data_IF_698916478803
#
_entry.id   IF_698916478803
#
_cell.length_a   1.000
_cell.length_b   1.000
_cell.length_c   1.000
_cell.angle_alpha   90.00
_cell.angle_beta   90.00
_cell.angle_gamma   90.00
#
_symmetry.space_group_name_H-M   'P 1'
#
loop_
_entity.id
_entity.type
_entity.pdbx_description
1 polymer ?
#
# COMPACT_ATOMS: atom_id res chain seq x y z
N UNK A 1 23.23 -19.96 -68.80
CA UNK A 1 23.66 -18.65 -69.58
C UNK A 1 22.98 -17.48 -70.09
N UNK A 2 22.66 -18.19 -71.80
CA UNK A 2 21.63 -17.86 -72.30
C UNK A 2 20.64 -17.01 -71.78
N UNK A 3 19.39 -17.60 -70.70
CA UNK A 3 19.21 -17.13 -69.97
C UNK A 3 18.92 -15.76 -69.10
N UNK A 4 20.46 -15.82 -68.89
CA UNK A 4 20.59 -14.67 -68.18
C UNK A 4 20.59 -13.39 -68.88
N UNK A 5 21.26 -13.69 -70.16
CA UNK A 5 21.38 -12.55 -70.77
C UNK A 5 20.11 -12.12 -71.53
N UNK A 6 19.30 -13.31 -71.66
CA UNK A 6 17.92 -12.98 -72.68
C UNK A 6 17.24 -12.21 -71.86
N UNK A 7 17.29 -12.24 -70.30
CA UNK A 7 16.76 -11.52 -69.02
C UNK A 7 17.17 -10.06 -69.01
N UNK A 8 18.83 -10.07 -69.35
CA UNK A 8 19.08 -8.51 -68.86
C UNK A 8 19.37 -7.64 -70.59
N UNK A 9 18.73 -8.42 -71.35
CA UNK A 9 18.70 -7.92 -72.89
C UNK A 9 17.05 -6.76 -72.60
N UNK A 10 16.23 -8.22 -72.23
CA UNK A 10 14.99 -7.83 -72.06
C UNK A 10 14.52 -6.57 -70.91
N UNK A 11 15.63 -6.73 -69.76
CA UNK A 11 15.53 -5.76 -68.86
C UNK A 11 16.12 -4.21 -69.51
N UNK A 12 17.22 -3.96 -70.29
CA UNK A 12 17.39 -2.49 -70.99
C UNK A 12 16.92 -2.75 -72.05
N UNK A 13 16.07 -3.15 -72.78
CA UNK A 13 14.66 -3.17 -73.79
C UNK A 13 14.11 -1.58 -73.69
N UNK A 14 13.55 -0.62 -74.23
CA UNK A 14 12.66 0.28 -74.22
C UNK A 14 10.98 -0.59 -74.23
N UNK A 15 10.77 -1.84 -74.16
CA UNK A 15 9.28 -2.60 -73.91
C UNK A 15 9.39 -2.62 -72.56
N UNK A 16 10.41 -3.27 -71.99
CA UNK A 16 10.35 -3.26 -70.03
C UNK A 16 10.23 -2.19 -69.44
N UNK A 17 10.23 -0.80 -69.69
CA UNK A 17 10.82 0.52 -68.74
C UNK A 17 8.55 0.47 -68.63
N UNK A 18 7.78 0.38 -69.00
CA UNK A 18 6.66 0.30 -68.39
C UNK A 18 6.37 -0.20 -67.13
N UNK A 19 6.83 -1.76 -67.42
CA UNK A 19 6.08 -2.75 -66.02
C UNK A 19 7.38 -2.37 -65.53
N UNK A 20 8.81 -2.23 -65.68
CA UNK A 20 9.74 -2.09 -64.41
C UNK A 20 9.54 -0.66 -63.36
N UNK A 21 8.81 0.61 -64.30
CA UNK A 21 8.31 1.85 -63.75
C UNK A 21 7.38 1.45 -62.83
N UNK A 22 6.34 0.65 -63.35
CA UNK A 22 4.82 0.16 -62.37
C UNK A 22 5.41 -0.68 -61.22
N UNK A 23 6.57 -1.93 -61.64
CA UNK A 23 7.01 -2.69 -60.28
C UNK A 23 7.75 -1.91 -59.33
N UNK A 24 8.53 -0.81 -59.67
CA UNK A 24 9.17 0.54 -58.83
C UNK A 24 8.32 1.07 -58.03
N UNK A 25 7.42 1.50 -58.68
CA UNK A 25 6.11 2.28 -58.08
C UNK A 25 5.54 1.49 -56.85
N UNK A 26 5.23 0.44 -57.34
CA UNK A 26 4.70 -0.70 -56.46
C UNK A 26 5.61 -1.05 -55.17
N UNK A 27 6.85 -0.94 -55.43
CA UNK A 27 7.72 -1.00 -54.33
C UNK A 27 8.33 -0.22 -53.41
N UNK A 28 7.82 1.09 -54.18
CA UNK A 28 8.13 2.63 -53.45
C UNK A 28 6.01 2.35 -52.30
N UNK A 29 5.25 2.28 -52.82
CA UNK A 29 4.10 2.41 -52.22
C UNK A 29 4.07 1.37 -51.17
N UNK A 30 4.98 0.25 -51.04
CA UNK A 30 4.65 -0.70 -50.47
C UNK A 30 5.54 -0.35 -49.02
N UNK A 31 6.57 0.37 -49.67
CA UNK A 31 7.75 0.83 -48.25
C UNK A 31 6.97 2.02 -47.78
N UNK A 32 6.51 3.01 -48.25
CA UNK A 32 6.30 4.55 -47.80
C UNK A 32 5.11 4.31 -47.00
N UNK A 33 3.69 2.85 -47.32
CA UNK A 33 2.68 2.54 -46.84
C UNK A 33 3.11 1.90 -45.25
N UNK A 34 4.48 1.23 -45.14
CA UNK A 34 4.85 0.47 -44.28
C UNK A 34 5.28 1.50 -43.11
N UNK A 35 6.31 2.33 -43.70
CA UNK A 35 6.88 3.49 -43.11
C UNK A 35 5.71 4.10 -42.24
N UNK A 36 4.76 4.99 -43.22
CA UNK A 36 3.49 5.36 -42.46
C UNK A 36 3.02 4.60 -41.59
N UNK A 37 2.56 3.32 -41.92
CA UNK A 37 1.98 2.54 -40.26
C UNK A 37 2.67 2.18 -39.27
N UNK A 38 3.56 2.26 -39.85
CA UNK A 38 5.13 2.46 -38.31
C UNK A 38 4.79 3.32 -37.32
N UNK A 39 4.60 4.59 -37.94
CA UNK A 39 4.88 5.67 -37.58
C UNK A 39 3.93 6.07 -36.61
N UNK A 40 2.62 5.50 -37.65
CA UNK A 40 1.28 5.59 -36.59
C UNK A 40 1.01 4.67 -35.42
N UNK A 41 1.67 3.55 -35.39
CA UNK A 41 1.75 2.89 -34.36
C UNK A 41 2.40 3.07 -33.22
N UNK A 42 3.18 3.44 -33.91
CA UNK A 42 4.57 4.09 -32.62
C UNK A 42 4.13 5.24 -31.83
N UNK A 43 2.95 6.23 -32.47
CA UNK A 43 2.31 7.15 -31.85
C UNK A 43 1.28 6.96 -30.85
N UNK A 44 -0.16 5.79 -31.51
CA UNK A 44 -0.79 5.10 -30.66
C UNK A 44 -0.52 4.34 -29.50
N UNK A 45 0.68 3.56 -29.62
CA UNK A 45 1.57 2.92 -28.93
C UNK A 45 1.85 3.54 -27.37
N UNK A 46 2.52 4.40 -27.68
CA UNK A 46 3.10 5.70 -27.03
C UNK A 46 2.31 6.54 -26.22
N UNK A 47 1.13 7.16 -27.37
CA UNK A 47 -0.35 7.44 -26.64
C UNK A 47 -1.12 6.71 -25.64
N UNK A 48 -1.48 5.49 -25.94
CA UNK A 48 -1.83 4.66 -25.05
C UNK A 48 -1.24 4.49 -23.59
N UNK A 49 0.47 4.15 -23.59
CA UNK A 49 0.91 3.98 -22.43
C UNK A 49 0.74 4.90 -21.91
N UNK A 50 1.02 6.11 -22.13
CA UNK A 50 0.95 7.20 -21.40
C UNK A 50 -0.54 8.04 -20.90
N UNK A 51 -1.72 7.36 -21.55
CA UNK A 51 -2.88 7.41 -20.69
C UNK A 51 -2.99 6.36 -19.19
N UNK A 52 -2.39 5.23 -19.84
CA UNK A 52 -2.58 3.99 -18.91
C UNK A 52 -1.79 4.37 -17.64
N UNK A 53 -0.53 4.90 -17.99
CA UNK A 53 0.61 5.40 -16.74
C UNK A 53 0.08 6.40 -15.95
N UNK A 54 -0.76 7.27 -16.88
CA UNK A 54 -1.32 8.63 -15.71
C UNK A 54 -2.88 8.08 -15.01
N UNK A 55 -3.57 6.83 -15.78
CA UNK A 55 -4.35 6.31 -14.76
C UNK A 55 -3.94 5.46 -13.58
N UNK A 56 -3.12 4.69 -13.95
CA UNK A 56 -2.79 3.79 -13.04
C UNK A 56 -1.97 5.05 -11.75
N UNK A 57 -0.76 6.09 -11.82
CA UNK A 57 -0.94 6.88 -10.96
C UNK A 57 -2.22 7.88 -10.22
N UNK A 58 -3.14 8.05 -10.80
CA UNK A 58 -4.37 8.60 -10.52
C UNK A 58 -5.32 7.56 -9.31
N UNK A 59 -4.90 6.29 -10.07
CA UNK A 59 -5.75 5.12 -8.90
C UNK A 59 -5.55 5.03 -8.05
N UNK A 60 -4.15 4.59 -7.73
CA UNK A 60 -3.17 5.08 -6.82
C UNK A 60 -2.95 5.72 -5.31
N UNK A 61 -2.97 6.86 -5.94
CA UNK A 61 -3.51 8.05 -5.01
C UNK A 61 -4.77 7.79 -5.06
N UNK A 62 -5.83 7.61 -5.39
CA UNK A 62 -7.16 7.90 -4.96
C UNK A 62 -7.36 6.61 -4.12
N UNK A 63 -6.64 5.11 -4.23
CA UNK A 63 -6.73 4.10 -3.23
C UNK A 63 -6.27 4.72 -1.74
N UNK A 64 -4.94 5.79 -1.49
CA UNK A 64 -4.18 6.18 -1.25
C UNK A 64 -5.27 7.45 -0.13
N UNK A 65 -5.93 8.04 -0.94
CA UNK A 65 -6.82 8.82 0.18
C UNK A 65 -7.97 8.08 0.24
N UNK A 66 -8.66 7.09 0.03
CA UNK A 66 -9.84 6.28 0.30
C UNK A 66 -9.15 6.05 1.44
N UNK A 67 -8.37 5.11 1.71
CA UNK A 67 -7.50 4.30 3.02
C UNK A 67 -7.01 5.52 3.97
N UNK A 68 -6.35 6.78 3.89
CA UNK A 68 -6.65 8.00 4.95
C UNK A 68 -8.02 8.27 5.36
N UNK A 69 -8.99 8.21 4.69
CA UNK A 69 -10.01 8.42 5.12
C UNK A 69 -11.04 7.35 6.39
N UNK A 70 -10.54 6.12 5.85
CA UNK A 70 -11.09 5.53 6.76
C UNK A 70 -10.34 5.23 7.77
N UNK A 71 -8.92 5.53 7.25
CA UNK A 71 -8.05 5.03 8.60
C UNK A 71 -8.14 6.60 9.61
N UNK A 72 -8.73 7.73 9.27
CA UNK A 72 -9.24 8.60 10.31
C UNK A 72 -10.25 8.53 11.25
N UNK A 73 -11.11 7.05 11.05
CA UNK A 73 -12.75 6.99 11.50
C UNK A 73 -12.38 5.83 12.23
N UNK A 74 -11.12 5.12 11.88
CA UNK A 74 -10.86 3.87 12.64
C UNK A 74 -11.46 3.12 13.63
N UNK A 75 -11.38 3.93 14.97
CA UNK A 75 -11.71 4.03 16.35
C UNK A 75 -13.03 4.17 16.19
N UNK A 76 -13.56 4.31 15.22
CA UNK A 76 -15.19 4.26 15.35
C UNK A 76 -15.76 3.20 14.40
N UNK A 77 -15.07 2.63 13.92
CA UNK A 77 -15.58 1.21 13.33
C UNK A 77 -15.24 0.31 14.43
N UNK A 78 -16.57 -0.84 13.09
CA UNK A 78 -16.58 -2.24 14.36
C UNK A 78 -15.28 -3.14 14.23
N UNK A 79 -14.55 -4.37 14.65
CA UNK A 79 -14.05 -5.16 14.68
C UNK A 79 -13.59 -5.74 13.16
N UNK A 80 -14.62 -5.70 12.33
CA UNK A 80 -14.84 -6.46 11.35
C UNK A 80 -14.40 -5.33 9.99
N UNK A 81 -14.73 -4.14 10.35
CA UNK A 81 -14.32 -3.25 9.19
C UNK A 81 -13.25 -2.15 9.43
N UNK A 82 -12.70 -2.87 10.70
CA UNK A 82 -11.27 -2.43 10.63
C UNK A 82 -10.08 -3.44 10.35
N UNK A 83 -10.14 -4.51 10.53
CA UNK A 83 -9.88 -5.57 9.55
C UNK A 83 -9.96 -5.31 7.99
N UNK A 84 -10.92 -4.97 7.42
CA UNK A 84 -10.65 -4.19 6.37
C UNK A 84 -10.34 -3.29 5.75
N UNK A 85 -10.09 -2.14 6.45
CA UNK A 85 -9.61 -0.63 6.90
C UNK A 85 -8.06 -0.97 6.32
N UNK A 86 -7.76 -2.19 7.24
CA UNK A 86 -6.36 -2.61 7.46
C UNK A 86 -5.72 -3.34 6.06
N UNK A 87 -6.25 -4.52 5.55
CA UNK A 87 -6.56 -4.88 4.23
C UNK A 87 -6.56 -3.66 2.98
N UNK A 88 -7.40 -2.31 3.21
CA UNK A 88 -7.53 -1.74 2.01
C UNK A 88 -5.81 -0.48 2.32
N UNK A 89 -5.52 -0.44 3.56
CA UNK A 89 -4.48 0.18 3.89
C UNK A 89 -3.27 -0.66 3.14
N UNK A 90 -2.68 -1.75 3.54
CA UNK A 90 -1.85 -2.33 2.58
C UNK A 90 -2.35 -2.96 1.23
N UNK A 91 -3.16 -2.60 0.55
CA UNK A 91 -3.49 -2.65 -0.68
C UNK A 91 -3.43 -1.54 -1.49
N UNK A 92 -3.79 -0.47 -0.71
CA UNK A 92 -3.30 1.51 -1.41
C UNK A 92 -1.59 1.46 -1.51
N UNK A 93 -0.55 0.76 -0.33
CA UNK A 93 0.72 0.39 -0.05
C UNK A 93 1.33 -0.15 -1.28
N UNK A 94 0.56 -1.34 -1.59
CA UNK A 94 1.07 -2.37 -2.58
C UNK A 94 0.76 -1.56 -4.25
N UNK A 95 -0.10 -0.63 -4.47
CA UNK A 95 -0.16 -0.15 -5.36
C UNK A 95 0.23 0.88 -5.82
N UNK A 96 1.06 1.21 -4.46
CA UNK A 96 1.96 2.60 -4.67
C UNK A 96 3.37 2.19 -4.65
N UNK A 97 3.72 1.20 -4.28
CA UNK A 97 5.54 0.52 -4.50
C UNK A 97 5.12 0.39 -5.69
N UNK A 98 3.94 -0.48 -6.49
CA UNK A 98 4.11 -0.57 -7.72
C UNK A 98 4.47 0.35 -8.65
N UNK A 99 4.36 1.53 -8.48
CA UNK A 99 4.03 2.40 -9.79
C UNK A 99 5.44 3.00 -10.39
N UNK A 100 5.38 3.17 -11.37
CA UNK A 100 6.83 3.53 -12.13
C UNK A 100 7.28 4.83 -11.76
N UNK A 101 7.50 5.40 -10.65
CA UNK A 101 7.30 6.67 -9.96
C UNK A 101 8.60 7.05 -9.29
N UNK A 102 9.90 7.44 -9.33
CA UNK A 102 10.96 8.25 -8.65
C UNK A 102 10.35 8.21 -7.35
N UNK A 103 10.99 7.27 -5.94
CA UNK A 103 10.40 7.80 -4.62
C UNK A 103 9.14 7.12 -4.01
N UNK A 104 8.43 6.24 -4.96
CA UNK A 104 7.64 5.09 -4.87
C UNK A 104 7.56 4.63 -3.67
N UNK A 105 8.64 4.15 -3.34
CA UNK A 105 8.70 3.54 -2.18
C UNK A 105 9.04 4.50 -0.61
N UNK A 106 9.71 5.61 -0.88
CA UNK A 106 9.76 6.64 0.02
C UNK A 106 8.40 7.33 0.39
N UNK A 107 7.64 7.28 -0.75
CA UNK A 107 6.18 7.90 -0.53
C UNK A 107 4.87 6.72 0.35
N UNK A 108 5.51 5.74 -0.09
CA UNK A 108 4.87 4.47 0.43
C UNK A 108 4.67 4.35 2.08
N UNK A 109 6.26 4.59 2.41
CA UNK A 109 6.93 4.29 3.87
C UNK A 109 6.03 5.99 4.38
N UNK A 110 6.01 7.27 3.84
CA UNK A 110 6.07 8.36 4.35
C UNK A 110 4.42 8.26 4.42
N UNK A 111 3.16 7.30 3.54
CA UNK A 111 2.20 7.58 3.92
C UNK A 111 1.67 6.22 4.55
N UNK A 112 2.21 5.42 5.41
CA UNK A 112 2.09 4.64 6.16
C UNK A 112 2.24 5.42 7.72
N UNK A 113 3.12 5.97 7.60
CA UNK A 113 3.57 6.92 8.56
C UNK A 113 2.47 7.36 9.27
N UNK A 114 2.14 8.55 7.97
CA UNK A 114 0.47 9.15 8.30
C UNK A 114 -0.29 8.32 8.06
N UNK A 115 -0.64 7.06 8.34
CA UNK A 115 -1.91 6.46 8.38
C UNK A 115 -1.77 5.98 10.11
N UNK A 116 -0.15 5.99 10.26
CA UNK A 116 -0.47 5.59 12.10
C UNK A 116 -0.79 6.40 12.66
N UNK A 117 -0.82 8.32 12.29
CA UNK A 117 -0.65 9.25 13.31
C UNK A 117 -2.23 9.45 13.05
N UNK A 118 -2.94 9.32 11.11
CA UNK A 118 -4.44 9.57 11.73
C UNK A 118 -5.23 8.15 13.01
N UNK A 119 -4.82 7.02 12.43
CA UNK A 119 -5.04 6.23 13.18
C UNK A 119 -4.87 6.50 15.05
N UNK A 120 -4.32 6.76 15.30
CA UNK A 120 -4.20 7.25 16.89
C UNK A 120 -4.65 8.53 17.01
N UNK A 121 -5.04 9.78 15.62
CA UNK A 121 -5.75 11.05 16.09
C UNK A 121 -6.86 10.41 16.45
N UNK A 122 -7.59 9.60 15.66
CA UNK A 122 -8.90 9.11 15.06
C UNK A 122 -9.49 8.94 16.61
N UNK A 123 -8.93 8.46 17.63
CA UNK A 123 -9.45 8.13 19.13
C UNK A 123 -9.73 9.30 19.68
N UNK A 124 -9.24 10.61 19.30
CA UNK A 124 -8.88 11.87 19.95
C UNK A 124 -9.94 12.82 19.33
N UNK A 125 -9.81 12.61 17.58
CA UNK A 125 -10.48 14.21 17.09
C UNK A 125 -11.30 13.30 16.43
N UNK A 126 -12.10 12.34 16.11
CA UNK A 126 -13.41 11.81 15.33
C UNK A 126 -13.22 12.56 14.54
N UNK A 127 -13.89 13.83 13.91
CA UNK A 127 -14.62 13.73 12.36
C UNK A 127 -12.77 15.14 12.37
N UNK A 128 -12.75 15.86 12.94
CA UNK A 128 -11.80 17.20 12.65
C UNK A 128 -10.53 16.20 11.81
N UNK A 129 -10.50 15.27 11.30
CA UNK A 129 -9.23 14.88 10.67
C UNK A 129 -9.30 15.52 8.98
N UNK A 130 -10.45 16.15 8.46
CA UNK A 130 -10.60 16.58 7.09
C UNK A 130 -9.31 17.38 6.87
N UNK A 131 -8.75 18.67 7.54
CA UNK A 131 -8.14 19.23 7.24
C UNK A 131 -6.64 18.40 7.14
N UNK A 132 -6.14 17.20 7.90
CA UNK A 132 -5.31 16.51 7.52
C UNK A 132 -5.01 15.42 6.26
N UNK A 133 -5.96 14.95 5.88
CA UNK A 133 -6.57 14.59 4.46
C UNK A 133 -6.42 15.43 3.68
N UNK A 134 -7.19 16.85 3.66
CA UNK A 134 -6.48 17.32 2.86
C UNK A 134 -5.06 18.04 2.21
N UNK A 135 -4.14 17.89 3.44
CA UNK A 135 -3.14 18.05 3.45
C UNK A 135 -2.07 16.75 2.56
N UNK A 136 -2.62 15.34 3.20
CA UNK A 136 -1.83 14.46 2.72
C UNK A 136 -2.22 14.20 1.04
N UNK A 137 -3.72 14.53 0.86
CA UNK A 137 -3.76 14.45 -1.19
C UNK A 137 -2.92 15.81 -1.75
N UNK A 138 -3.03 16.46 -1.21
CA UNK A 138 -2.38 18.03 -1.80
C UNK A 138 -0.82 17.67 -1.76
N UNK A 139 -0.12 16.78 -0.86
CA UNK A 139 1.31 16.39 -0.71
C UNK A 139 1.39 15.14 -1.86
N UNK A 140 0.73 14.02 -2.01
CA UNK A 140 0.37 13.22 -2.75
C UNK A 140 0.62 13.51 -4.21
N UNK A 141 -0.83 14.77 -4.30
CA UNK A 141 -0.87 15.36 -5.78
C UNK A 141 0.66 16.48 -5.99
N UNK A 142 1.53 16.75 -4.92
CA UNK A 142 2.77 17.28 -5.69
C UNK A 142 4.16 16.35 -5.64
N UNK A 143 3.72 15.52 -5.16
CA UNK A 143 4.56 13.97 -5.61
C UNK A 143 4.10 13.25 -6.41
N UNK A 144 2.82 13.52 -7.33
CA UNK A 144 3.07 13.16 -8.71
C UNK A 144 3.21 14.08 -9.45
N UNK A 145 3.66 15.11 -9.29
CA UNK A 145 3.62 16.28 -10.46
C UNK A 145 5.10 16.45 -10.58
N UNK A 146 5.53 16.29 -9.11
CA UNK A 146 7.16 16.54 -8.74
C UNK A 146 7.67 15.94 -8.23
N UNK A 147 8.16 14.55 -8.48
CA UNK A 147 8.15 12.94 -7.65
C UNK A 147 9.55 13.76 -7.14
N UNK A 148 10.60 14.51 -7.71
CA UNK A 148 12.13 14.22 -6.77
C UNK A 148 11.86 15.18 -6.24
N UNK A 149 11.49 16.38 -6.10
CA UNK A 149 11.51 17.43 -5.19
C UNK A 149 10.50 16.73 -4.00
N UNK A 150 9.62 16.35 -4.12
CA UNK A 150 8.42 15.45 -3.37
C UNK A 150 9.08 14.23 -2.13
N UNK A 151 10.04 13.03 -2.73
CA UNK A 151 10.27 12.56 -2.63
C UNK A 151 12.03 13.10 -1.19
N UNK A 152 12.35 14.27 -1.74
CA UNK A 152 13.30 14.96 -0.57
C UNK A 152 12.80 15.44 0.67
N UNK A 153 11.23 15.41 0.51
CA UNK A 153 10.93 16.33 1.50
C UNK A 153 9.94 14.90 1.98
N UNK A 154 9.31 14.21 1.62
CA UNK A 154 9.37 12.82 2.57
C UNK A 154 9.98 12.30 3.12
N UNK A 155 11.52 11.94 2.50
CA UNK A 155 12.50 11.41 3.21
C UNK A 155 13.40 12.61 4.21
N UNK A 156 12.77 13.74 4.07
CA UNK A 156 13.44 14.81 5.64
C UNK A 156 11.95 14.35 6.81
N UNK A 157 10.93 14.31 6.17
CA UNK A 157 10.12 14.46 7.12
C UNK A 157 10.09 13.15 8.07
N UNK A 158 10.19 11.47 7.33
CA UNK A 158 10.44 10.37 7.67
C UNK A 158 11.85 10.26 8.67
N UNK A 159 12.78 11.48 8.78
CA UNK A 159 14.43 11.55 9.29
C UNK A 159 13.73 12.02 10.64
N UNK A 160 13.06 13.55 10.29
CA UNK A 160 12.70 14.02 11.45
C UNK A 160 11.47 13.07 12.21
N UNK A 161 10.58 12.07 12.17
CA UNK A 161 10.16 11.32 12.74
C UNK A 161 10.48 10.11 13.48
N UNK A 162 12.12 9.95 12.47
CA UNK A 162 12.97 9.01 12.95
C UNK A 162 13.71 9.46 14.31
N UNK A 163 13.98 10.88 14.61
CA UNK A 163 14.72 11.90 15.21
C UNK A 163 13.62 12.05 16.60
N UNK A 164 12.59 12.26 16.51
CA UNK A 164 11.44 12.77 17.68
C UNK A 164 11.08 11.40 18.02
N UNK A 165 11.20 10.03 17.54
CA UNK A 165 10.55 8.87 18.07
C UNK A 165 12.03 8.23 18.72
N UNK A 166 13.28 8.59 18.61
CA UNK A 166 14.31 8.61 19.32
C UNK A 166 14.54 8.80 20.79
N UNK A 167 14.15 10.50 20.74
CA UNK A 167 14.32 11.15 21.78
C UNK A 167 13.39 10.86 22.96
N UNK A 168 11.79 10.63 22.24
CA UNK A 168 10.83 10.28 22.73
C UNK A 168 11.43 8.63 23.81
N UNK A 169 11.95 7.91 23.08
CA UNK A 169 12.51 6.66 23.87
C UNK A 169 13.42 6.55 24.77
N UNK A 170 14.25 7.82 24.19
CA UNK A 170 14.86 7.62 25.73
C UNK A 170 14.25 8.41 26.62
N UNK A 171 13.38 8.99 26.57
CA UNK A 171 12.82 9.68 27.61
C UNK A 171 12.40 9.21 28.54
N UNK A 172 11.57 7.88 27.46
CA UNK A 172 11.11 6.93 28.52
C UNK A 172 11.57 5.87 29.30
N UNK A 173 12.37 5.57 28.90
CA UNK A 173 13.63 4.75 29.42
C UNK A 173 14.43 5.52 30.87
N UNK A 174 14.86 6.97 30.79
CA UNK A 174 15.11 8.06 31.73
C UNK A 174 14.10 7.92 32.86
N UNK A 175 12.85 8.34 32.43
CA UNK A 175 11.83 8.42 33.47
C UNK A 175 11.46 6.60 34.07
N UNK A 176 11.56 5.50 33.58
CA UNK A 176 11.60 4.44 33.92
C UNK A 176 12.68 3.73 34.33
N UNK A 177 13.81 4.18 34.34
CA UNK A 177 14.99 4.13 35.62
C UNK A 177 15.10 5.38 36.68
N UNK A 178 14.36 6.17 36.58
CA UNK A 178 13.87 7.20 37.95
C UNK A 178 12.64 6.71 38.48
N UNK A 179 11.70 5.82 38.09
CA UNK A 179 10.70 5.84 38.93
C UNK A 179 11.62 4.06 39.89
N UNK A 180 12.59 3.63 38.92
CA UNK A 180 13.11 2.10 39.57
C UNK A 180 13.91 2.77 40.89
N UNK A 181 14.64 4.07 41.01
CA UNK A 181 15.91 4.48 41.67
C UNK A 181 14.39 4.96 42.96
N UNK A 182 13.77 5.26 42.27
CA UNK A 182 12.82 5.88 43.98
C UNK A 182 12.16 4.50 44.44
N UNK A 183 11.32 3.53 43.81
CA UNK A 183 11.10 2.71 44.61
C UNK A 183 12.11 1.65 45.15
N UNK A 184 13.29 2.29 44.50
CA UNK A 184 14.49 1.11 45.44
C UNK A 184 14.86 2.23 46.78
N UNK A 185 14.57 3.39 46.69
CA UNK A 185 14.75 4.64 47.79
C UNK A 185 14.22 4.50 48.66
N UNK A 186 12.80 3.88 48.20
CA UNK A 186 11.51 4.30 49.23
C UNK A 186 11.69 2.68 50.01
N UNK A 187 12.16 1.63 49.31
CA UNK A 187 12.44 0.29 49.99
C UNK A 187 13.26 -0.07 51.26
N UNK A 188 14.64 0.97 51.00
CA UNK A 188 15.70 0.69 51.29
C UNK A 188 15.85 2.18 52.36
N UNK A 189 14.84 3.05 52.55
CA UNK A 189 15.05 4.33 53.15
C UNK A 189 14.88 3.75 54.96
N UNK A 190 15.66 3.80 55.18
CA UNK A 190 16.05 3.53 57.06
C UNK A 190 14.76 3.68 58.13
N UNK A 191 13.24 4.30 57.57
CA UNK A 191 12.39 5.04 58.43
C UNK A 191 11.03 3.64 58.34
N UNK A 192 11.63 2.81 57.00
CA UNK A 192 10.90 1.59 57.11
C UNK A 192 11.21 0.30 57.96
N UNK A 193 11.97 0.56 58.29
CA UNK A 193 12.19 -0.22 59.48
C UNK A 193 11.50 -0.19 60.76
N UNK A 194 10.76 0.72 60.68
CA UNK A 194 10.14 1.24 62.35
C UNK A 194 8.53 0.42 62.57
N UNK A 195 8.32 -0.15 61.59
CA UNK A 195 6.78 -0.43 61.44
C UNK A 195 6.76 -1.88 62.16
N UNK A 196 5.69 -2.17 63.24
CA UNK A 196 5.97 -3.43 63.98
C UNK A 196 5.42 -4.00 62.89
N UNK A 197 5.29 -5.27 62.77
CA UNK A 197 5.08 -6.93 62.39
C UNK A 197 4.36 -7.47 63.70
N UNK A 198 3.34 -7.30 63.79
CA UNK A 198 2.46 -8.47 64.43
C UNK A 198 2.28 -9.45 63.94
N UNK A 199 2.85 -10.33 64.66
CA UNK A 199 2.95 -11.98 63.95
C UNK A 199 1.21 -12.42 64.17
N UNK A 200 0.55 -12.74 62.68
CA UNK A 200 -0.73 -13.02 62.73
C UNK A 200 -0.44 -14.98 62.09
N UNK A 201 -0.98 -15.50 63.22
CA UNK A 201 -0.78 -17.05 63.38
C UNK A 201 -0.67 -18.19 61.84
N UNK A 202 -0.49 -18.67 62.00
CA UNK A 202 -0.35 -19.55 60.56
C UNK A 202 -1.70 -20.44 61.11
N UNK A 203 -2.37 -20.39 59.81
CA UNK A 203 -3.49 -21.86 59.93
C UNK A 203 -2.58 -23.59 59.69
N UNK A 204 -3.12 -23.52 60.35
CA UNK A 204 -3.21 -25.59 60.14
C UNK A 204 -3.92 -25.72 59.11
N UNK A 205 -3.37 -26.73 58.41
CA UNK A 205 -3.99 -27.59 56.91
C UNK A 205 -5.35 -28.25 57.51
N UNK A 206 -7.12 -27.73 57.67
CA UNK A 206 -7.85 -28.27 57.08
C UNK A 206 -7.93 -29.14 55.95
N UNK A 207 -8.42 -30.22 55.89
CA UNK A 207 -8.67 -30.78 55.03
C UNK A 207 -9.88 -30.62 54.26
N UNK A 208 -9.99 -30.88 52.89
CA UNK A 208 -11.48 -30.87 52.31
C UNK A 208 -11.18 -31.72 51.21
N UNK A 209 -11.73 -32.86 51.19
CA UNK A 209 -12.18 -34.26 50.66
C UNK A 209 -13.35 -33.61 49.98
N UNK A 210 -13.16 -34.28 48.61
CA UNK A 210 -14.89 -34.63 47.93
C UNK A 210 -15.40 -33.40 47.07
N UNK A 211 -15.41 -33.86 45.38
CA UNK A 211 -16.59 -34.09 44.73
C UNK A 211 -16.93 -32.81 43.60
N UNK A 212 -16.62 -32.56 43.14
CA UNK A 212 -17.73 -33.22 41.86
C UNK A 212 -17.38 -32.56 40.73
N UNK A 213 -17.65 -32.88 38.96
CA UNK A 213 -17.32 -33.01 37.98
C UNK A 213 -17.23 -32.00 36.84
N UNK A 214 -16.19 -32.10 35.54
CA UNK A 214 -16.29 -31.85 34.33
C UNK A 214 -17.52 -31.46 33.83
N UNK A 215 -18.05 -30.16 33.09
CA UNK A 215 -18.21 -29.65 32.25
C UNK A 215 -17.48 -30.12 30.64
N UNK A 216 -18.23 -31.00 30.13
CA UNK A 216 -17.77 -31.37 29.03
C UNK A 216 -18.04 -30.61 27.76
N UNK A 217 -16.96 -30.23 26.86
CA UNK A 217 -16.55 -29.77 25.71
C UNK A 217 -17.58 -30.34 24.99
N UNK A 218 -19.02 -29.56 24.27
CA UNK A 218 -20.07 -29.85 22.87
C UNK A 218 -18.96 -29.31 21.45
N UNK A 219 -18.20 -30.40 20.17
CA UNK A 219 -18.33 -29.76 19.26
C UNK A 219 -19.55 -29.42 18.76
N UNK A 220 -20.05 -28.66 18.56
CA UNK A 220 -20.97 -28.26 17.14
C UNK A 220 -20.63 -28.69 16.03
N UNK A 221 -21.01 -29.47 15.48
CA UNK A 221 -20.67 -30.10 14.19
C UNK A 221 -21.04 -29.14 12.97
N UNK A 222 -20.00 -29.30 12.27
CA UNK A 222 -20.21 -28.57 10.88
C UNK A 222 -21.15 -29.40 10.15
N UNK A 223 -21.85 -28.70 9.89
CA UNK A 223 -23.67 -28.90 8.66
C UNK A 223 -23.45 -28.20 7.70
N UNK A 224 -23.01 -29.15 6.71
CA UNK A 224 -22.78 -29.34 5.10
C UNK A 224 -24.22 -29.19 4.79
N UNK A 225 -24.64 -28.49 4.42
CA UNK A 225 -25.98 -28.77 3.41
C UNK A 225 -26.04 -27.56 2.12
N UNK A 226 -25.53 -28.34 1.14
CA UNK A 226 -26.12 -28.00 -0.15
C UNK A 226 -27.60 -27.75 -0.36
N UNK A 227 -27.94 -26.21 -1.57
CA UNK A 227 -28.68 -26.29 -2.68
C UNK A 227 -28.77 -24.80 -3.34
N UNK A 228 -28.51 -24.99 -4.57
CA UNK A 228 -28.94 -23.61 -5.24
C UNK A 228 -30.01 -23.79 -6.14
N UNK A 229 -31.03 -22.54 -5.04
CA UNK A 229 -32.04 -22.56 -6.02
C UNK A 229 -31.91 -21.40 -7.29
N UNK A 230 -31.89 -21.66 -8.66
CA UNK A 230 -31.81 -20.95 -10.08
C UNK A 230 -33.47 -20.87 -9.93
N UNK A 231 -33.73 -19.52 -10.87
CA UNK A 231 -34.76 -18.41 -11.28
C UNK A 231 -36.20 -18.78 -10.99
N UNK A 232 -37.32 -18.38 -10.58
CA UNK A 232 -38.46 -17.95 -10.99
C UNK A 232 -38.33 -17.19 -12.21
N UNK A 233 -39.43 -17.66 -13.42
CA UNK A 233 -39.76 -17.10 -14.67
C UNK A 233 -41.06 -17.13 -14.46
N UNK A 234 -41.95 -15.85 -14.50
CA UNK A 234 -43.45 -15.55 -14.91
C UNK A 234 -43.60 -14.13 -14.26
N UNK A 235 -43.88 -13.13 -15.43
CA UNK A 235 -44.87 -12.49 -16.06
C UNK A 235 -44.86 -10.87 -16.40
#
# INVERSE_FOLDING_TARGET
MQWFNDFTDWFTSSDAQPVIFSAVVLAIAIIVSGLLASWISRGAIKGLLARTEREQKASAIAALVDAATEASVWNSLTPQEQVLSDRAVGQADTLVRLLPIRGAGTAANWAGHQFAEMKRNSATFGYQLDPAIAEFRERLIDWQNKPGRARRIFQNDLDRWRYENTDTERTLIAQQDAWVAQQHHEQHSPDAAARPTTPLASPAPAAAASTGPVRTAEPVSVNQGFRPTGPDATD
#
